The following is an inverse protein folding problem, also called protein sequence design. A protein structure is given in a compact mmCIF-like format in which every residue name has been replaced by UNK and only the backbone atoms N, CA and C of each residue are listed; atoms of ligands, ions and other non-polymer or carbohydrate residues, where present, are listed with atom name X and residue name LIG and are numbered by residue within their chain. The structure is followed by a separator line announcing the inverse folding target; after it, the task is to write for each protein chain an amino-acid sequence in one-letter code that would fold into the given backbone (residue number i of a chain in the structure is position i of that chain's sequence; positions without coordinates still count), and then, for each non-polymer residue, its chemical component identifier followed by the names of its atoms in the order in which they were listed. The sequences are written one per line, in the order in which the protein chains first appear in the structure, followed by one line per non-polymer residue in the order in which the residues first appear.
data_IF_266851458817
#
_entry.id   IF_266851458817
#
_cell.length_a   1.000
_cell.length_b   1.000
_cell.length_c   1.000
_cell.angle_alpha   90.00
_cell.angle_beta   90.00
_cell.angle_gamma   90.00
#
_symmetry.space_group_name_H-M   'P 1'
#
loop_
_entity.id
_entity.type
_entity.pdbx_description
1 polymer ?
#
# COMPACT_ATOMS: atom_id res chain seq x y z
N UNK A 1 -18.95 4.80 24.24
CA UNK A 1 -19.26 3.67 22.90
C UNK A 1 -17.83 3.32 22.89
N UNK A 2 -17.03 2.41 22.79
CA UNK A 2 -15.65 1.72 22.30
C UNK A 2 -16.14 0.66 21.68
N UNK A 3 -16.61 0.52 20.30
CA UNK A 3 -17.05 -0.52 19.54
C UNK A 3 -16.02 -0.93 19.23
N UNK A 4 -15.79 -2.21 19.51
CA UNK A 4 -14.53 -3.21 19.34
C UNK A 4 -14.08 -2.61 17.83
N UNK A 5 -13.15 -2.53 17.90
CA UNK A 5 -12.16 -2.17 16.10
C UNK A 5 -11.71 -3.19 16.13
N UNK A 6 -12.75 -3.89 15.04
CA UNK A 6 -12.08 -5.37 13.96
C UNK A 6 -10.88 -4.16 13.65
N UNK A 7 -9.77 -5.07 13.87
CA UNK A 7 -8.27 -4.82 12.53
C UNK A 7 -8.55 -4.82 11.39
N UNK A 8 -8.93 -3.65 10.74
CA UNK A 8 -9.41 -3.04 9.40
C UNK A 8 -7.78 -3.47 8.90
N UNK A 9 -8.09 -4.63 7.76
CA UNK A 9 -6.36 -5.31 6.91
C UNK A 9 -6.95 -5.82 5.24
N UNK A 10 -6.20 -4.43 4.61
CA UNK A 10 -6.06 -4.79 3.09
C UNK A 10 -5.12 -5.71 2.82
N UNK A 11 -5.21 -6.85 2.09
CA UNK A 11 -3.84 -7.51 1.79
C UNK A 11 -3.72 -7.23 0.14
N UNK A 12 -4.71 -6.69 -0.36
CA UNK A 12 -4.95 -6.35 -2.07
C UNK A 12 -5.27 -5.30 -2.81
N UNK A 13 -4.04 -4.42 -2.72
CA UNK A 13 -4.33 -3.41 -3.28
C UNK A 13 -2.98 -2.93 -4.33
N UNK A 14 -3.70 -1.96 -5.14
CA UNK A 14 -2.62 -2.27 -6.41
C UNK A 14 -2.75 -0.74 -6.27
N UNK A 15 -1.41 -0.18 -6.86
CA UNK A 15 -0.31 1.36 -6.81
C UNK A 15 -0.52 1.79 -8.66
N UNK A 16 -0.35 2.97 -8.51
CA UNK A 16 0.30 3.59 -9.97
C UNK A 16 1.25 3.06 -10.47
N UNK A 17 1.97 2.31 -9.79
CA UNK A 17 3.07 1.76 -10.13
C UNK A 17 2.76 0.40 -11.44
N UNK A 18 1.33 -0.03 -10.98
CA UNK A 18 0.60 -0.97 -12.14
C UNK A 18 -0.37 -0.48 -12.66
N UNK A 19 -1.36 -1.45 -11.95
CA UNK A 19 -2.83 -0.78 -12.49
C UNK A 19 -4.00 -0.28 -11.85
N UNK A 20 -3.23 0.61 -10.51
CA UNK A 20 -4.14 1.24 -9.56
C UNK A 20 -3.75 2.50 -9.37
N UNK A 21 -4.67 3.28 -9.22
CA UNK A 21 -5.34 4.83 -9.44
C UNK A 21 -4.01 5.93 -8.72
N UNK A 22 -3.90 5.08 -7.31
CA UNK A 22 -3.02 5.86 -5.86
C UNK A 22 -1.96 5.48 -6.51
N UNK A 23 -1.05 6.86 -5.40
CA UNK A 23 0.66 6.75 -5.24
C UNK A 23 0.66 5.63 -4.40
N UNK A 24 1.73 5.05 -4.12
CA UNK A 24 2.08 3.96 -3.03
C UNK A 24 1.65 4.75 -1.36
N UNK A 25 2.04 5.97 -1.35
CA UNK A 25 2.14 7.11 -0.17
C UNK A 25 0.53 7.41 0.25
N UNK A 26 0.43 7.53 -0.83
CA UNK A 26 -1.09 8.18 -0.82
C UNK A 26 -2.11 6.64 -0.28
N UNK A 27 -2.12 5.74 -0.63
CA UNK A 27 -2.48 4.47 -0.20
C UNK A 27 -2.41 4.64 0.91
N UNK A 28 -1.35 4.15 1.67
CA UNK A 28 -0.93 3.85 2.86
C UNK A 28 -1.28 5.60 3.86
N UNK A 29 -1.61 6.44 3.69
CA UNK A 29 -2.12 7.82 4.19
C UNK A 29 -3.62 7.51 4.26
N UNK A 30 -4.20 7.11 3.39
CA UNK A 30 -5.68 7.27 3.07
C UNK A 30 -5.78 5.56 4.06
N UNK A 31 -5.56 4.88 3.79
CA UNK A 31 -5.33 3.40 4.97
C UNK A 31 -5.18 3.60 6.14
N UNK A 32 -4.30 4.66 7.12
CA UNK A 32 -4.36 4.97 8.23
C UNK A 32 -5.53 5.92 8.11
N UNK A 33 -6.17 6.80 7.22
CA UNK A 33 -7.45 7.79 8.07
C UNK A 33 -8.26 6.91 8.19
N UNK A 34 -8.48 5.68 7.21
CA UNK A 34 -9.69 4.89 7.29
C UNK A 34 -9.71 3.94 8.36
N UNK A 35 -8.48 4.03 8.90
CA UNK A 35 -8.18 2.71 10.31
C UNK A 35 -7.78 1.72 10.33
N UNK A 36 -7.15 1.34 9.16
CA UNK A 36 -6.56 -0.05 8.83
C UNK A 36 -5.16 0.42 9.73
N UNK A 37 -5.09 -1.13 10.07
CA UNK A 37 -3.72 -1.65 10.92
C UNK A 37 -2.66 -2.29 10.42
N UNK A 38 -3.15 -2.87 8.72
CA UNK A 38 -1.74 -3.01 7.86
C UNK A 38 -2.70 -3.12 6.56
N UNK A 39 -1.87 -2.89 5.47
CA UNK A 39 -2.09 -2.40 4.41
C UNK A 39 -0.68 -3.40 3.44
N UNK A 40 -1.55 -3.93 2.69
CA UNK A 40 -0.24 -4.57 1.72
C UNK A 40 -0.55 -4.13 0.00
N UNK A 41 0.43 -3.59 -0.18
CA UNK A 41 0.44 -3.72 -1.91
C UNK A 41 0.64 -4.52 -2.72
N UNK A 42 0.49 -5.15 -3.35
CA UNK A 42 0.99 -6.41 -4.47
C UNK A 42 0.40 -6.02 -5.90
N UNK A 43 1.18 -4.97 -6.24
CA UNK A 43 1.33 -4.36 -7.95
C UNK A 43 1.66 -5.63 -8.94
N UNK A 44 0.58 -5.61 -9.73
CA UNK A 44 1.17 -6.39 -11.50
C UNK A 44 2.19 -6.32 -11.71
N UNK A 45 3.64 -7.34 -11.81
CA UNK A 45 5.04 -7.44 -11.93
C UNK A 45 5.12 -8.43 -12.56
N UNK A 46 6.59 -8.30 -13.41
CA UNK A 46 6.76 -9.57 -14.48
C UNK A 46 8.71 -9.23 -14.98
N UNK A 47 9.28 -9.72 -15.25
CA UNK A 47 10.58 -10.10 -15.57
C UNK A 47 10.60 -8.35 -16.70
N UNK A 48 10.01 -7.67 -17.37
CA UNK A 48 10.17 -6.41 -18.01
C UNK A 48 10.25 -5.32 -16.71
N UNK A 49 9.29 -5.72 -15.75
CA UNK A 49 9.08 -4.25 -15.08
C UNK A 49 9.69 -4.21 -13.41
N UNK A 50 9.85 -5.66 -12.53
CA UNK A 50 9.94 -6.37 -11.34
C UNK A 50 11.35 -5.26 -10.62
N UNK A 51 12.04 -4.88 -11.34
CA UNK A 51 13.42 -4.36 -10.69
C UNK A 51 12.68 -2.73 -10.07
N UNK A 52 12.18 -2.32 -11.53
CA UNK A 52 11.69 -0.68 -10.60
C UNK A 52 10.73 -0.77 -10.75
N UNK A 53 9.68 -1.68 -9.91
CA UNK A 53 8.34 -1.24 -9.37
C UNK A 53 8.69 -1.88 -7.83
N UNK A 54 10.10 -2.87 -7.85
CA UNK A 54 10.27 -3.28 -6.47
C UNK A 54 10.99 -1.96 -5.59
N UNK A 55 12.14 -1.60 -6.07
CA UNK A 55 12.77 -0.88 -5.92
C UNK A 55 11.92 0.89 -5.67
N UNK A 56 10.64 0.85 -6.13
CA UNK A 56 9.76 2.20 -6.10
C UNK A 56 9.53 1.92 -4.71
N UNK A 57 8.78 1.06 -4.84
CA UNK A 57 7.74 0.18 -3.50
C UNK A 57 8.71 0.25 -2.08
N UNK A 58 9.97 -0.52 -2.14
CA UNK A 58 10.63 -0.55 -0.82
C UNK A 58 10.76 1.02 -0.59
N UNK A 59 11.26 2.05 -1.59
CA UNK A 59 11.59 3.29 -1.34
C UNK A 59 10.42 4.14 -0.26
N UNK A 60 9.18 4.01 -1.03
CA UNK A 60 8.08 4.36 -0.42
C UNK A 60 7.54 3.65 0.81
N UNK A 61 8.07 2.80 0.94
CA UNK A 61 7.39 1.99 2.50
C UNK A 61 8.39 2.40 3.52
N UNK A 62 9.77 2.61 3.15
CA UNK A 62 10.52 3.48 3.82
C UNK A 62 10.33 4.64 4.31
N UNK A 63 9.69 5.53 3.69
CA UNK A 63 9.40 7.06 3.95
C UNK A 63 8.22 7.33 3.97
N UNK A 64 7.57 5.97 4.63
CA UNK A 64 6.21 6.18 4.65
C UNK A 64 5.92 5.63 6.09
N UNK A 65 6.38 4.66 6.62
CA UNK A 65 6.95 4.24 8.02
C UNK A 65 7.51 5.34 8.66
N UNK A 66 6.08 5.90 9.17
CA UNK A 66 6.75 6.29 10.41
C UNK A 66 6.22 5.32 11.98
#
# INVERSE_FOLDING_TARGET
MFSAQGTMIDLHTHSLLSDGELLPEELARRAETAGYRILVITDHVGFSNVEQVVSALVRAAEKTSA
#
